data_IF_423890647444
#
_entry.id   IF_423890647444
#
_cell.length_a   1.000
_cell.length_b   1.000
_cell.length_c   1.000
_cell.angle_alpha   90.00
_cell.angle_beta   90.00
_cell.angle_gamma   90.00
#
_symmetry.space_group_name_H-M   'P 1'
#
loop_
_entity.id
_entity.type
_entity.pdbx_description
1 polymer ?
#
# COMPACT_ATOMS: atom_id res chain seq x y z
N UNK A 1 84.44 -74.21 9.27
CA UNK A 1 84.85 -73.08 8.35
C UNK A 1 83.66 -72.43 7.53
N UNK A 2 83.28 -71.13 7.80
CA UNK A 2 82.14 -70.40 7.13
C UNK A 2 80.75 -69.98 8.12
N UNK A 3 80.94 -68.84 9.11
CA UNK A 3 79.87 -68.58 9.74
C UNK A 3 79.86 -67.06 9.55
N UNK A 4 81.08 -66.44 8.51
CA UNK A 4 80.86 -64.98 8.18
C UNK A 4 80.63 -64.30 7.44
N UNK A 5 79.56 -65.03 6.64
CA UNK A 5 78.74 -64.09 5.40
C UNK A 5 77.28 -63.78 5.83
N UNK A 6 76.69 -64.58 7.23
CA UNK A 6 75.14 -63.65 7.09
C UNK A 6 74.65 -62.50 7.84
N UNK A 7 75.81 -61.98 8.52
CA UNK A 7 75.68 -61.10 9.46
C UNK A 7 75.46 -59.48 8.43
N UNK A 8 76.03 -59.38 7.46
CA UNK A 8 76.17 -57.67 6.36
C UNK A 8 74.58 -57.61 6.13
N UNK A 9 74.02 -58.52 5.41
CA UNK A 9 72.94 -58.69 4.95
C UNK A 9 71.68 -57.96 5.34
N UNK A 10 71.55 -58.05 7.35
CA UNK A 10 70.70 -57.64 8.32
C UNK A 10 70.69 -56.64 8.56
N UNK A 11 71.60 -55.40 8.62
CA UNK A 11 72.06 -54.00 8.84
C UNK A 11 71.45 -52.99 8.13
N UNK A 12 71.35 -53.59 6.52
CA UNK A 12 71.35 -52.67 5.43
C UNK A 12 69.55 -52.14 5.32
N UNK A 13 68.80 -53.26 5.36
CA UNK A 13 67.51 -53.32 5.11
C UNK A 13 66.61 -52.33 6.19
N UNK A 14 67.25 -52.54 7.78
CA UNK A 14 66.55 -52.25 8.91
C UNK A 14 66.51 -50.58 8.95
N UNK A 15 67.32 -49.86 8.56
CA UNK A 15 67.86 -48.60 8.91
C UNK A 15 67.00 -48.10 7.54
N UNK A 16 66.29 -48.53 5.83
CA UNK A 16 65.92 -47.57 5.01
C UNK A 16 64.37 -48.34 5.72
N UNK A 17 63.89 -49.18 6.16
CA UNK A 17 62.20 -49.08 6.28
C UNK A 17 61.93 -48.55 7.29
N UNK A 18 62.92 -47.63 8.09
CA UNK A 18 62.15 -46.92 9.32
C UNK A 18 62.31 -45.56 9.01
N UNK A 19 63.17 -44.66 7.59
CA UNK A 19 62.84 -43.65 7.25
C UNK A 19 62.41 -43.84 6.23
N UNK A 20 61.62 -44.55 5.20
CA UNK A 20 60.46 -44.71 4.38
C UNK A 20 59.08 -44.72 5.40
N UNK A 21 59.43 -45.49 5.92
CA UNK A 21 57.64 -45.47 7.09
C UNK A 21 57.53 -43.95 7.70
N UNK A 22 58.41 -43.33 7.81
CA UNK A 22 58.18 -42.19 8.24
C UNK A 22 57.72 -41.07 7.54
N UNK A 23 58.05 -40.87 6.14
CA UNK A 23 57.91 -40.02 4.75
C UNK A 23 56.64 -40.33 4.28
N UNK A 24 56.49 -42.08 4.52
CA UNK A 24 55.04 -42.36 4.08
C UNK A 24 53.74 -41.68 5.30
N UNK A 25 54.43 -41.75 6.43
CA UNK A 25 53.27 -41.60 7.30
C UNK A 25 53.02 -39.93 7.47
N UNK A 26 54.25 -39.29 7.28
CA UNK A 26 53.73 -38.05 7.10
C UNK A 26 53.26 -37.89 5.89
N UNK A 27 53.17 -37.90 4.32
CA UNK A 27 52.46 -37.82 3.21
C UNK A 27 50.92 -38.64 3.68
N UNK A 28 50.18 -39.59 4.22
CA UNK A 28 49.30 -39.84 4.85
C UNK A 28 48.55 -38.49 5.80
N UNK A 29 49.25 -37.98 6.42
CA UNK A 29 49.19 -37.06 7.31
C UNK A 29 48.61 -35.90 6.47
N UNK A 30 49.30 -35.40 5.44
CA UNK A 30 48.72 -34.02 4.99
C UNK A 30 48.07 -34.65 3.86
N UNK A 31 47.90 -35.52 3.59
CA UNK A 31 46.56 -35.89 2.59
C UNK A 31 45.43 -36.23 3.23
N UNK A 32 45.07 -36.42 4.38
CA UNK A 32 44.23 -36.78 5.47
C UNK A 32 43.90 -35.16 5.93
N UNK A 33 44.66 -34.09 6.20
CA UNK A 33 44.29 -33.10 6.62
C UNK A 33 43.94 -32.04 5.33
N UNK A 34 44.32 -32.14 3.97
CA UNK A 34 43.69 -32.03 3.25
C UNK A 34 42.60 -32.16 2.93
N UNK A 35 42.23 -33.75 2.65
CA UNK A 35 41.12 -34.27 2.83
C UNK A 35 39.59 -33.52 3.68
N UNK A 36 39.86 -33.30 5.09
CA UNK A 36 39.24 -32.89 5.72
C UNK A 36 39.29 -31.59 5.69
N UNK A 37 39.97 -30.62 5.31
CA UNK A 37 40.02 -29.27 5.02
C UNK A 37 39.07 -29.01 3.76
N UNK A 38 39.28 -29.77 2.91
CA UNK A 38 38.10 -29.43 1.95
C UNK A 38 36.93 -30.16 2.43
N UNK A 39 36.71 -31.20 3.14
CA UNK A 39 34.86 -31.60 3.69
C UNK A 39 34.82 -30.45 4.83
N UNK A 40 35.40 -29.75 5.15
CA UNK A 40 34.74 -28.97 6.01
C UNK A 40 34.55 -27.91 5.14
N UNK A 41 35.26 -27.14 4.23
CA UNK A 41 34.80 -26.48 3.81
C UNK A 41 33.24 -26.13 2.51
N UNK A 42 33.30 -27.30 2.10
CA UNK A 42 32.77 -27.10 1.10
C UNK A 42 30.88 -27.77 2.34
N UNK A 43 31.19 -28.66 3.53
CA UNK A 43 30.01 -28.74 4.56
C UNK A 43 29.85 -27.21 5.15
N UNK A 44 30.55 -26.42 5.51
CA UNK A 44 30.66 -25.15 5.93
C UNK A 44 29.56 -24.32 5.39
N UNK A 45 30.20 -23.99 3.52
CA UNK A 45 29.27 -23.42 2.80
C UNK A 45 28.32 -23.60 2.61
N UNK A 46 27.79 -25.21 2.14
CA UNK A 46 26.29 -25.72 2.27
C UNK A 46 25.82 -25.16 2.90
N UNK A 47 25.89 -25.39 4.24
CA UNK A 47 25.34 -24.90 5.68
C UNK A 47 25.15 -23.38 5.93
N UNK A 48 26.21 -22.60 5.37
CA UNK A 48 25.91 -20.79 5.19
C UNK A 48 24.93 -20.57 4.27
N UNK A 49 24.89 -21.22 2.97
CA UNK A 49 23.80 -21.10 2.30
C UNK A 49 22.80 -21.44 2.22
N UNK A 50 22.11 -22.62 2.86
CA UNK A 50 21.28 -23.13 3.02
C UNK A 50 20.28 -22.42 4.16
N UNK A 51 21.46 -21.75 4.91
CA UNK A 51 21.39 -21.04 5.98
C UNK A 51 20.67 -19.71 6.16
N UNK A 52 21.07 -18.95 4.88
CA UNK A 52 21.04 -17.41 4.34
C UNK A 52 19.69 -17.79 3.80
N UNK A 53 19.95 -18.85 2.85
CA UNK A 53 18.39 -19.04 2.15
C UNK A 53 17.16 -19.25 2.23
N UNK A 54 17.19 -19.81 3.57
CA UNK A 54 15.98 -20.05 4.52
C UNK A 54 15.39 -18.72 5.46
N UNK A 55 17.23 -18.41 5.79
CA UNK A 55 16.73 -17.49 7.16
C UNK A 55 16.07 -16.24 7.02
N UNK A 56 16.74 -15.82 5.47
CA UNK A 56 16.92 -14.30 4.92
C UNK A 56 15.38 -14.53 4.36
N UNK A 57 14.55 -14.94 3.76
CA UNK A 57 13.18 -14.67 3.76
C UNK A 57 11.98 -15.06 4.82
N UNK A 58 12.88 -15.91 5.80
CA UNK A 58 11.95 -16.12 7.30
C UNK A 58 12.28 -14.51 7.80
N UNK A 59 13.01 -14.05 8.02
CA UNK A 59 13.19 -12.85 8.55
C UNK A 59 13.07 -11.74 8.26
N UNK A 60 12.73 -11.76 6.58
CA UNK A 60 12.24 -10.48 6.00
C UNK A 60 10.67 -10.63 6.43
N UNK A 61 10.02 -11.80 5.85
CA UNK A 61 8.70 -12.27 6.66
C UNK A 61 8.10 -11.72 8.33
N UNK A 62 9.20 -12.18 8.94
CA UNK A 62 9.02 -11.73 10.33
C UNK A 62 8.99 -10.20 10.14
N UNK A 63 9.96 -9.72 10.50
CA UNK A 63 10.42 -8.24 10.53
C UNK A 63 9.37 -7.42 9.47
N UNK A 64 8.94 -7.45 8.80
CA UNK A 64 7.07 -7.35 7.43
C UNK A 64 6.37 -7.11 8.37
N UNK A 65 6.43 -8.31 9.49
CA UNK A 65 5.61 -8.48 10.45
C UNK A 65 4.75 -7.31 11.76
N UNK A 66 6.29 -7.28 11.89
CA UNK A 66 6.60 -6.10 13.20
C UNK A 66 6.61 -4.87 12.65
N UNK A 67 7.14 -4.13 11.21
CA UNK A 67 7.00 -3.14 10.45
C UNK A 67 6.02 -3.35 10.04
N UNK A 68 4.68 -2.81 9.99
CA UNK A 68 3.57 -2.42 9.16
C UNK A 68 3.98 -1.86 7.77
N UNK A 69 3.82 -2.42 6.64
CA UNK A 69 5.02 -2.28 5.51
C UNK A 69 4.09 -0.77 5.10
N UNK A 70 2.94 -0.66 5.05
CA UNK A 70 2.14 0.44 4.91
C UNK A 70 1.63 1.26 5.94
N UNK A 71 1.20 2.17 6.05
CA UNK A 71 0.50 3.04 7.14
C UNK A 71 -0.70 4.15 6.51
N UNK A 72 -2.09 4.25 6.59
CA UNK A 72 -2.35 5.43 6.76
C UNK A 72 -2.52 6.86 7.55
N UNK A 73 -1.28 7.37 7.38
CA UNK A 73 -1.24 8.56 8.29
C UNK A 73 -2.54 9.52 8.26
N UNK A 74 -2.76 10.14 7.69
CA UNK A 74 -4.11 11.21 8.49
C UNK A 74 -4.99 10.73 7.31
N UNK A 75 -6.18 11.11 7.60
CA UNK A 75 -6.96 11.66 7.50
C UNK A 75 -7.41 13.33 7.57
N UNK A 76 -6.57 14.15 6.44
CA UNK A 76 -6.91 15.54 6.28
C UNK A 76 -8.31 15.52 6.15
N UNK A 77 -9.96 15.42 6.80
CA UNK A 77 -10.77 15.89 6.59
C UNK A 77 -11.26 16.95 7.36
N UNK A 78 -11.50 18.28 6.97
CA UNK A 78 -13.08 18.69 7.98
C UNK A 78 -13.83 17.84 7.82
N UNK A 79 -14.38 17.64 9.11
CA UNK A 79 -15.79 16.69 9.53
C UNK A 79 -16.67 17.65 8.91
N UNK A 80 -17.34 17.75 7.72
CA UNK A 80 -18.62 17.95 7.61
C UNK A 80 -19.48 19.27 7.92
N UNK A 81 -18.89 20.23 8.89
CA UNK A 81 -19.80 20.77 9.56
C UNK A 81 -20.71 21.30 8.59
N UNK A 82 -21.87 22.06 9.21
CA UNK A 82 -23.07 22.61 9.26
C UNK A 82 -23.60 22.82 7.85
N UNK A 83 -24.30 20.82 7.81
CA UNK A 83 -24.96 21.00 6.82
C UNK A 83 -26.07 20.53 6.72
N UNK A 84 -26.47 20.32 7.79
CA UNK A 84 -27.74 20.35 7.93
C UNK A 84 -28.59 21.67 8.12
N UNK A 85 -29.19 22.21 7.59
CA UNK A 85 -29.15 24.22 6.93
C UNK A 85 -30.94 24.18 7.60
N UNK A 86 -31.25 23.47 7.76
CA UNK A 86 -33.01 23.11 7.83
C UNK A 86 -33.23 23.13 9.60
N UNK A 87 -32.17 22.05 9.94
CA UNK A 87 -32.29 21.72 11.41
C UNK A 87 -33.14 20.48 11.40
N UNK A 88 -33.26 20.05 10.56
CA UNK A 88 -34.25 18.47 11.10
C UNK A 88 -33.58 17.37 11.39
N UNK A 89 -31.97 17.21 11.02
CA UNK A 89 -31.18 15.99 11.19
C UNK A 89 -30.83 14.99 10.26
N UNK A 90 -31.29 15.52 9.62
CA UNK A 90 -30.79 14.75 7.74
C UNK A 90 -30.27 15.77 7.11
N UNK A 91 -30.09 15.39 6.11
CA UNK A 91 -29.51 15.49 5.11
C UNK A 91 -30.36 15.03 3.93
N UNK A 92 -31.28 15.89 3.37
CA UNK A 92 -32.05 15.59 2.00
C UNK A 92 -31.37 15.76 1.28
N UNK A 93 -32.15 14.76 0.26
CA UNK A 93 -31.63 15.17 -1.35
C UNK A 93 -32.01 16.44 -2.16
N UNK A 94 -32.36 17.67 -1.19
CA UNK A 94 -32.60 18.52 -1.70
C UNK A 94 -30.98 19.55 -2.02
N UNK A 95 -31.04 20.40 -2.57
CA UNK A 95 -29.55 21.13 -3.83
C UNK A 95 -29.05 21.81 -2.33
N UNK A 96 -29.45 22.08 -1.05
CA UNK A 96 -28.97 22.89 -0.38
C UNK A 96 -28.59 22.07 0.92
N UNK A 97 -28.64 20.93 0.98
CA UNK A 97 -28.29 19.81 1.82
C UNK A 97 -26.94 19.00 0.96
N UNK A 98 -27.33 18.92 -0.52
CA UNK A 98 -26.36 18.20 -1.09
C UNK A 98 -25.30 18.80 -1.06
N UNK A 99 -23.65 18.36 -1.16
CA UNK A 99 -22.51 18.21 -1.65
C UNK A 99 -21.78 17.19 -1.81
N UNK A 100 -20.28 17.27 -2.39
CA UNK A 100 -19.27 16.69 -2.49
C UNK A 100 -18.19 17.32 -1.57
N UNK A 101 -17.74 15.95 -0.72
CA UNK A 101 -16.50 16.50 -0.12
C UNK A 101 -14.97 15.50 -0.69
N UNK A 102 -13.99 16.60 -0.94
CA UNK A 102 -12.95 15.56 -0.99
C UNK A 102 -12.48 15.26 0.12
N UNK A 103 -11.96 13.86 -0.07
CA UNK A 103 -10.95 12.97 0.79
C UNK A 103 -10.01 12.59 0.37
N UNK A 104 -8.74 13.40 1.70
CA UNK A 104 -7.08 13.08 1.27
C UNK A 104 -6.90 12.55 2.45
N UNK A 105 -5.85 11.37 1.88
CA UNK A 105 -5.82 10.29 2.53
C UNK A 105 -4.47 10.31 1.91
N UNK A 106 -3.24 9.89 3.24
CA UNK A 106 -1.79 9.82 3.04
C UNK A 106 -1.63 8.84 3.09
N UNK A 107 -0.58 7.90 2.46
CA UNK A 107 -0.28 6.63 2.02
C UNK A 107 1.53 6.91 2.82
N UNK A 108 1.79 6.13 3.67
CA UNK A 108 3.28 5.77 3.86
C UNK A 108 3.55 4.66 3.56
N UNK A 109 4.88 4.36 2.40
CA UNK A 109 5.71 3.18 2.80
C UNK A 109 6.93 3.45 3.62
N UNK A 110 6.71 2.57 4.99
CA UNK A 110 8.20 1.83 5.72
C UNK A 110 8.84 1.34 5.32
N UNK A 111 9.25 0.64 4.50
CA UNK A 111 10.00 -0.02 3.81
C UNK A 111 11.02 0.04 1.96
N UNK A 112 11.82 -0.20 2.29
CA UNK A 112 12.48 -0.12 0.92
C UNK A 112 12.15 -0.21 -0.55
N UNK A 113 11.05 -0.94 -0.42
CA UNK A 113 10.67 -2.00 -1.43
C UNK A 113 9.34 -0.86 -1.84
N UNK A 114 9.51 -1.18 -3.29
CA UNK A 114 7.90 -0.19 -3.98
C UNK A 114 6.45 -1.18 -3.87
N UNK A 115 5.82 -0.58 -3.60
CA UNK A 115 4.31 -1.31 -3.24
C UNK A 115 3.28 -0.68 -4.17
N UNK A 116 2.59 -1.77 -4.62
CA UNK A 116 1.02 -1.40 -5.43
C UNK A 116 0.38 -1.88 -4.59
N UNK A 117 -0.37 -0.46 -4.42
CA UNK A 117 -1.33 -0.46 -3.62
C UNK A 117 -2.80 -0.18 -4.14
N UNK A 118 -3.93 -0.87 -3.78
CA UNK A 118 -5.27 -0.99 -4.13
C UNK A 118 -5.85 -0.73 -3.28
N UNK A 119 -6.69 0.42 -3.46
CA UNK A 119 -7.80 0.98 -2.50
C UNK A 119 -8.89 0.71 -2.80
N UNK A 120 -10.00 0.60 -1.37
CA UNK A 120 -11.74 0.64 -1.94
C UNK A 120 -12.08 1.22 -0.61
N UNK A 121 -13.20 2.18 -1.01
CA UNK A 121 -14.12 2.56 0.40
C UNK A 121 -15.32 1.77 0.33
N UNK A 122 -15.94 1.54 1.84
CA UNK A 122 -16.81 0.74 1.77
C UNK A 122 -18.15 1.52 2.56
N UNK A 123 -19.04 1.74 1.96
CA UNK A 123 -19.85 2.36 3.22
C UNK A 123 -20.69 1.52 3.86
N UNK A 124 -20.54 1.83 5.89
CA UNK A 124 -20.88 0.73 6.59
C UNK A 124 -22.02 0.71 6.84
N UNK A 125 -22.75 1.93 6.47
CA UNK A 125 -24.00 2.41 7.47
C UNK A 125 -25.68 2.22 6.13
N UNK A 126 -26.40 1.64 6.05
CA UNK A 126 -27.59 1.21 5.65
C UNK A 126 -28.16 2.19 5.14
N UNK A 127 -28.51 3.51 5.51
CA UNK A 127 -29.12 4.50 5.52
C UNK A 127 -28.38 5.55 5.44
N UNK A 128 -27.45 5.45 4.09
CA UNK A 128 -26.74 6.80 3.33
C UNK A 128 -26.97 6.16 1.43
N UNK A 129 -27.26 7.55 1.37
CA UNK A 129 -26.92 7.36 -0.24
C UNK A 129 -25.95 8.28 -0.37
N UNK A 130 -25.07 7.69 -1.28
CA UNK A 130 -23.67 8.27 -1.62
C UNK A 130 -23.19 7.77 -2.80
N UNK A 131 -22.64 8.25 -3.66
CA UNK A 131 -21.24 7.67 -4.89
C UNK A 131 -20.20 8.44 -4.42
N UNK A 132 -19.34 7.86 -5.43
CA UNK A 132 -18.08 8.51 -5.62
C UNK A 132 -18.28 9.02 -7.07
N UNK A 133 -17.57 10.38 -6.98
CA UNK A 133 -17.04 11.17 -8.33
C UNK A 133 -16.10 11.79 -8.60
N UNK A 134 -15.69 12.00 -9.57
CA UNK A 134 -14.28 12.21 -10.00
C UNK A 134 -14.62 13.77 -10.54
N UNK A 135 -13.34 14.70 -10.09
CA UNK A 135 -13.16 15.59 -10.46
C UNK A 135 -11.90 15.86 -10.82
N UNK A 136 -11.91 17.07 -11.83
CA UNK A 136 -10.64 16.82 -12.55
C UNK A 136 -10.11 18.99 -12.09
N UNK A 137 -9.66 18.67 -11.01
CA UNK A 137 -9.08 19.44 -10.31
C UNK A 137 -8.09 20.66 -11.03
N UNK A 138 -7.13 20.01 -11.99
CA UNK A 138 -6.68 20.75 -12.88
C UNK A 138 -7.29 21.15 -14.32
N UNK A 139 -8.37 21.16 -14.40
CA UNK A 139 -9.09 21.71 -15.00
C UNK A 139 -10.33 22.65 -14.63
N UNK A 140 -10.30 23.36 -14.00
CA UNK A 140 -11.24 23.99 -13.23
C UNK A 140 -12.51 23.00 -12.12
N UNK A 141 -11.93 22.00 -11.38
CA UNK A 141 -12.70 21.53 -10.78
C UNK A 141 -13.84 20.55 -11.84
N UNK A 142 -13.56 20.24 -12.96
CA UNK A 142 -14.49 19.60 -13.90
C UNK A 142 -14.94 18.29 -13.36
N UNK A 143 -16.13 17.95 -13.53
CA UNK A 143 -16.74 16.62 -12.75
C UNK A 143 -16.47 16.06 -14.01
N UNK A 144 -16.11 14.80 -13.75
CA UNK A 144 -16.00 13.78 -14.94
C UNK A 144 -17.07 12.47 -14.25
N UNK A 145 -17.44 11.80 -15.81
CA UNK A 145 -18.35 10.28 -15.43
C UNK A 145 -17.02 9.23 -15.25
N UNK A 146 -18.05 7.89 -15.20
CA UNK A 146 -17.25 6.94 -14.74
C UNK A 146 -15.86 6.94 -15.85
N UNK A 147 -16.10 7.46 -16.86
CA UNK A 147 -15.08 6.65 -17.95
C UNK A 147 -14.25 7.76 -18.24
N UNK A 148 -13.96 8.82 -17.39
CA UNK A 148 -13.29 9.90 -16.75
C UNK A 148 -13.22 11.13 -18.31
N UNK A 149 -14.87 11.33 -18.69
CA UNK A 149 -15.17 12.39 -19.41
C UNK A 149 -15.30 13.81 -19.07
N UNK A 150 -15.70 14.71 -19.08
CA UNK A 150 -16.33 15.73 -18.94
C UNK A 150 -18.07 15.01 -18.73
N UNK A 151 -18.33 15.08 -17.40
CA UNK A 151 -20.02 15.00 -17.10
C UNK A 151 -20.80 15.97 -17.86
N UNK A 152 -21.70 15.35 -18.56
CA UNK A 152 -23.26 16.39 -19.30
C UNK A 152 -23.99 16.05 -18.41
N UNK A 153 -24.36 17.10 -18.08
CA UNK A 153 -26.07 17.52 -17.78
C UNK A 153 -26.86 18.03 -18.15
N UNK A 154 -27.87 17.82 -18.73
CA UNK A 154 -28.73 18.67 -19.65
C UNK A 154 -28.17 19.21 -20.90
N UNK A 155 -27.03 18.91 -21.32
CA UNK A 155 -26.56 19.50 -22.67
C UNK A 155 -25.44 20.85 -22.09
N UNK A 156 -24.98 20.31 -20.82
CA UNK A 156 -24.20 21.12 -20.31
C UNK A 156 -23.06 20.63 -19.39
N UNK A 157 -21.53 21.00 -19.29
CA UNK A 157 -20.18 20.05 -18.60
C UNK A 157 -20.48 20.76 -17.45
N UNK A 158 -20.44 20.18 -16.27
CA UNK A 158 -20.27 20.70 -14.94
C UNK A 158 -19.06 20.50 -14.57
N UNK A 159 -18.95 22.39 -14.13
CA UNK A 159 -17.52 22.79 -13.23
C UNK A 159 -17.91 22.94 -11.60
N UNK A 160 -17.04 23.00 -10.99
CA UNK A 160 -17.10 23.82 -9.71
C UNK A 160 -16.33 24.80 -9.98
N UNK A 161 -17.25 26.20 -9.09
CA UNK A 161 -16.50 27.86 -9.47
C UNK A 161 -16.82 28.10 -8.12
N UNK A 162 -16.36 29.50 -7.98
CA UNK A 162 -17.08 30.82 -6.83
C UNK A 162 -18.20 31.30 -7.05
N UNK A 163 -19.49 30.92 -8.11
CA UNK A 163 -20.97 31.33 -8.03
C UNK A 163 -21.66 30.60 -7.18
N UNK A 164 -21.88 31.60 -6.23
CA UNK A 164 -22.80 31.09 -5.57
C UNK A 164 -24.68 30.69 -6.22
N UNK A 165 -25.13 29.80 -5.87
CA UNK A 165 -26.51 29.45 -6.13
C UNK A 165 -26.73 28.27 -5.51
N UNK A 166 -28.23 28.50 -4.67
CA UNK A 166 -28.97 27.38 -3.67
C UNK A 166 -28.95 26.40 -4.19
N UNK A 167 -29.48 26.53 -5.48
CA UNK A 167 -29.77 25.16 -6.27
C UNK A 167 -29.11 24.18 -7.10
N UNK A 168 -27.50 24.76 -6.77
CA UNK A 168 -26.60 24.06 -7.30
C UNK A 168 -25.75 22.96 -6.40
N UNK A 169 -25.51 22.09 -6.81
CA UNK A 169 -24.27 21.31 -6.06
C UNK A 169 -23.19 21.56 -5.50
N UNK A 170 -22.66 21.43 -4.05
CA UNK A 170 -22.02 22.21 -3.60
C UNK A 170 -20.34 20.95 -3.48
N UNK A 171 -19.64 21.61 -3.64
CA UNK A 171 -18.27 20.88 -3.40
C UNK A 171 -17.29 21.77 -2.88
N UNK A 172 -16.84 20.57 -2.16
CA UNK A 172 -15.77 21.52 -0.96
C UNK A 172 -14.40 20.68 -1.21
N UNK A 173 -13.43 21.45 -1.60
CA UNK A 173 -12.12 21.24 -1.59
C UNK A 173 -11.41 20.49 -0.73
N UNK A 174 -9.74 20.15 -0.47
CA UNK A 174 -9.34 19.72 0.66
C UNK A 174 -8.84 20.27 1.41
N UNK A 175 -8.94 22.22 0.82
CA UNK A 175 -8.48 23.25 1.97
C UNK A 175 -10.35 23.60 3.02
N UNK A 176 -11.21 23.07 2.11
CA UNK A 176 -12.57 23.00 2.51
C UNK A 176 -13.57 24.15 1.95
N UNK A 177 -12.73 24.93 0.90
CA UNK A 177 -12.91 25.97 0.70
C UNK A 177 -14.27 25.48 -0.71
N UNK A 178 -15.45 26.20 -0.06
CA UNK A 178 -16.74 25.66 -0.87
C UNK A 178 -16.56 26.24 -2.59
N UNK A 179 -17.26 25.53 -3.41
CA UNK A 179 -17.80 25.80 -4.98
C UNK A 179 -18.98 25.40 -5.13
N UNK A 180 -19.71 25.80 -6.06
CA UNK A 180 -20.91 25.48 -6.71
C UNK A 180 -20.50 25.15 -8.14
N UNK A 181 -21.42 24.04 -8.22
CA UNK A 181 -21.88 23.44 -9.66
C UNK A 181 -22.46 24.49 -10.94
N UNK A 182 -21.32 24.80 -11.76
CA UNK A 182 -21.37 25.87 -13.14
C UNK A 182 -21.11 25.75 -13.88
N UNK A 183 -21.39 26.13 -15.21
CA UNK A 183 -21.22 25.81 -16.79
C UNK A 183 -19.25 26.28 -16.59
N UNK A 184 -19.12 25.89 -17.67
CA UNK A 184 -17.71 26.90 -18.50
C UNK A 184 -17.06 27.81 -18.46
N UNK A 185 -18.31 28.90 -18.35
CA UNK A 185 -18.65 30.25 -18.75
C UNK A 185 -19.10 30.45 -17.44
N UNK A 186 -19.07 30.27 -15.89
CA UNK A 186 -19.24 30.49 -14.56
C UNK A 186 -21.04 30.88 -14.56
N UNK A 187 -21.63 30.43 -15.16
CA UNK A 187 -23.47 30.52 -15.31
C UNK A 187 -23.53 29.05 -14.13
N UNK A 188 -24.38 29.09 -13.32
CA UNK A 188 -24.81 28.34 -11.98
C UNK A 188 -25.54 27.11 -12.75
N UNK A 189 -25.59 26.39 -12.67
CA UNK A 189 -26.46 24.96 -12.90
C UNK A 189 -27.42 24.69 -11.73
N UNK A 190 -28.96 24.40 -12.12
CA UNK A 190 -29.47 23.96 -11.00
C UNK A 190 -29.35 22.23 -11.54
N UNK A 191 -28.71 21.66 -10.30
CA UNK A 191 -28.96 20.54 -10.16
C UNK A 191 -29.89 19.83 -9.56
N UNK A 192 -31.03 20.10 -8.89
CA UNK A 192 -31.61 19.33 -7.69
C UNK A 192 -32.19 18.42 -8.00
N UNK A 193 -32.22 17.79 -9.51
CA UNK A 193 -32.68 16.31 -10.59
C UNK A 193 -31.96 16.08 -10.88
N UNK A 194 -30.52 16.34 -10.14
CA UNK A 194 -29.11 15.20 -10.66
C UNK A 194 -29.75 13.58 -9.56
N UNK A 195 -29.83 12.75 -10.62
CA UNK A 195 -29.96 11.55 -10.19
C UNK A 195 -29.28 10.44 -11.01
N UNK A 196 -28.66 11.01 -12.10
CA UNK A 196 -27.73 9.70 -12.42
C UNK A 196 -26.38 9.55 -12.42
N UNK A 197 -25.70 10.60 -11.47
CA UNK A 197 -24.15 10.26 -10.79
C UNK A 197 -24.35 8.88 -9.91
N UNK A 198 -23.68 7.58 -11.26
CA UNK A 198 -23.91 6.75 -11.60
C UNK A 198 -23.47 6.26 -10.18
N UNK A 199 -24.44 5.38 -9.19
CA UNK A 199 -24.02 4.35 -7.97
C UNK A 199 -23.00 3.67 -8.29
N UNK A 200 -21.73 4.12 -8.07
CA UNK A 200 -20.28 3.24 -8.08
C UNK A 200 -20.43 2.83 -6.43
N UNK A 201 -20.77 1.95 -6.09
CA UNK A 201 -21.03 1.43 -4.69
C UNK A 201 -20.00 0.96 -4.15
N UNK A 202 -18.32 0.98 -4.91
CA UNK A 202 -17.03 0.84 -4.37
C UNK A 202 -16.07 2.00 -5.16
N UNK A 203 -15.77 3.05 -5.10
CA UNK A 203 -14.54 3.14 -5.87
C UNK A 203 -13.09 2.78 -5.29
N UNK A 204 -12.47 2.58 -6.34
CA UNK A 204 -11.14 2.07 -6.35
C UNK A 204 -9.89 2.81 -7.05
N UNK A 205 -9.19 2.58 -6.44
CA UNK A 205 -7.54 3.72 -6.77
C UNK A 205 -6.84 2.30 -6.96
N UNK A 206 -5.56 2.28 -7.71
CA UNK A 206 -4.71 1.30 -8.13
C UNK A 206 -3.50 2.68 -8.53
N UNK A 207 -2.74 2.51 -7.41
CA UNK A 207 -1.27 3.10 -7.66
C UNK A 207 0.11 2.27 -7.19
N UNK A 208 1.20 2.82 -7.88
CA UNK A 208 2.69 2.48 -7.41
C UNK A 208 2.70 3.83 -6.18
N UNK A 209 3.39 3.29 -5.28
CA UNK A 209 4.02 3.87 -3.59
C UNK A 209 5.14 3.62 -3.59
N UNK A 210 6.18 4.52 -3.92
CA UNK A 210 7.29 3.63 -3.62
C UNK A 210 7.97 3.75 -2.16
N UNK A 211 9.27 2.85 -2.62
CA UNK A 211 9.67 2.71 -1.30
C UNK A 211 10.62 3.95 -0.52
N UNK A 212 10.68 3.71 1.01
CA UNK A 212 10.49 5.11 1.60
C UNK A 212 9.58 6.48 1.38
N UNK A 213 8.27 6.05 1.18
CA UNK A 213 8.19 7.70 0.17
C UNK A 213 6.73 7.87 1.21
N UNK A 214 6.04 8.92 0.80
CA UNK A 214 4.54 8.91 1.05
C UNK A 214 4.05 9.61 0.02
N UNK A 215 2.65 9.50 -0.19
CA UNK A 215 1.92 9.67 -1.27
C UNK A 215 0.49 10.21 -1.04
N UNK A 216 0.17 11.44 -1.21
CA UNK A 216 -1.72 11.50 -1.14
C UNK A 216 -2.50 10.82 -2.37
N UNK A 217 -3.80 10.91 -1.90
CA UNK A 217 -4.71 10.08 -3.17
C UNK A 217 -5.98 10.76 -2.10
N UNK A 218 -6.47 11.90 -3.22
CA UNK A 218 -7.58 12.26 -3.19
C UNK A 218 -9.00 11.20 -3.42
N UNK A 219 -10.04 11.58 -2.49
CA UNK A 219 -11.32 10.78 -3.50
C UNK A 219 -12.40 12.03 -2.53
N UNK A 220 -13.60 11.72 -4.05
CA UNK A 220 -14.71 12.98 -3.77
C UNK A 220 -15.66 11.96 -4.20
N UNK A 221 -16.29 11.87 -2.73
CA UNK A 221 -17.38 11.62 -2.12
C UNK A 221 -18.58 12.21 -2.42
N UNK A 222 -19.95 12.30 -2.94
CA UNK A 222 -20.93 12.82 -3.18
C UNK A 222 -22.00 12.28 -1.65
N UNK A 223 -22.69 12.80 -0.77
CA UNK A 223 -23.85 12.69 0.08
C UNK A 223 -24.35 12.77 -0.47
N UNK A 224 -25.98 11.98 -0.65
CA UNK A 224 -27.08 12.65 -1.23
C UNK A 224 -28.65 12.52 -0.36
N UNK A 225 -27.77 11.34 0.73
CA UNK A 225 -29.21 11.47 2.03
C UNK A 225 -28.55 10.64 3.09
N UNK A 226 -28.49 11.28 3.91
CA UNK A 226 -28.34 10.44 5.30
C UNK A 226 -29.08 10.74 6.35
N UNK A 227 -29.95 9.88 6.98
CA UNK A 227 -30.50 10.06 8.26
C UNK A 227 -29.58 9.38 9.37
N UNK A 228 -29.11 10.70 10.43
CA UNK A 228 -27.86 10.88 11.18
C UNK A 228 -28.18 9.80 12.23
N UNK A 229 -27.02 9.07 13.21
CA UNK A 229 -26.06 9.54 14.07
C UNK A 229 -25.05 9.56 13.61
N UNK A 230 -24.10 10.38 14.24
CA UNK A 230 -22.25 10.41 14.33
C UNK A 230 -21.72 8.92 14.11
N UNK A 231 -21.80 8.66 13.35
CA UNK A 231 -21.21 7.04 13.23
C UNK A 231 -20.21 6.78 11.94
N UNK A 232 -19.51 5.72 11.93
CA UNK A 232 -18.17 5.88 11.32
C UNK A 232 -19.21 5.14 9.93
N UNK A 233 -19.14 6.47 8.90
CA UNK A 233 -19.81 6.17 7.77
C UNK A 233 -19.37 5.10 6.24
N UNK A 234 -18.23 5.29 6.76
CA UNK A 234 -16.89 4.62 5.37
C UNK A 234 -15.69 4.27 5.76
N UNK A 235 -15.51 3.02 5.90
CA UNK A 235 -14.15 2.24 6.14
C UNK A 235 -13.44 2.80 4.58
N UNK A 236 -12.14 2.79 4.30
CA UNK A 236 -11.20 2.66 3.81
C UNK A 236 -10.22 1.30 3.87
N UNK A 237 -9.63 0.55 2.91
CA UNK A 237 -9.66 -0.57 3.14
C UNK A 237 -8.30 -0.44 1.81
N UNK A 238 -6.94 0.07 2.17
CA UNK A 238 -5.79 -0.48 1.23
C UNK A 238 -5.01 -1.63 1.29
N UNK A 239 -4.97 -2.16 -0.08
CA UNK A 239 -4.33 -3.64 0.16
C UNK A 239 -3.13 -3.86 -0.45
N UNK A 240 -2.24 -4.58 -0.23
CA UNK A 240 -1.18 -4.62 -1.17
C UNK A 240 -0.55 -5.88 -0.66
N UNK A 241 0.30 -6.59 -1.39
CA UNK A 241 1.21 -8.10 -1.11
C UNK A 241 0.93 -8.17 -0.14
N UNK A 242 1.80 -7.33 1.26
CA UNK A 242 1.70 -7.96 2.83
C UNK A 242 0.53 -7.80 3.08
N UNK A 243 -0.27 -7.73 2.41
CA UNK A 243 -1.89 -7.61 3.55
C UNK A 243 -2.48 -6.23 3.45
N UNK A 244 -3.10 -6.05 4.04
CA UNK A 244 -4.33 -5.02 4.19
C UNK A 244 -4.70 -4.59 5.59
N UNK A 245 -4.58 -2.67 4.89
CA UNK A 245 -4.42 -1.64 6.34
C UNK A 245 -5.79 -0.79 5.80
N UNK A 246 -6.53 -0.84 7.32
CA UNK A 246 -8.01 0.35 6.98
C UNK A 246 -7.52 1.27 8.02
N UNK A 247 -8.41 2.41 7.36
CA UNK A 247 -8.99 3.68 8.05
C UNK A 247 -10.21 3.87 7.59
N UNK A 248 -11.01 4.04 9.10
CA UNK A 248 -12.38 4.23 9.10
C UNK A 248 -12.60 5.88 9.08
N UNK A 249 -13.70 6.04 8.49
CA UNK A 249 -14.30 7.81 8.42
C UNK A 249 -15.31 7.91 9.58
N UNK A 250 -15.66 8.89 10.04
CA UNK A 250 -16.61 9.19 10.90
C UNK A 250 -17.30 10.68 10.22
N UNK A 251 -18.63 10.67 10.21
CA UNK A 251 -19.84 11.63 9.64
C UNK A 251 -20.12 12.04 10.89
N UNK A 252 -19.80 13.59 11.04
CA UNK A 252 -20.43 14.68 11.92
C UNK A 252 -21.51 15.61 11.32
N UNK A 253 -22.57 14.94 11.63
CA UNK A 253 -23.16 16.28 10.64
C UNK A 253 -24.02 17.51 12.18
N UNK A 254 -23.90 18.35 12.08
CA UNK A 254 -24.40 19.46 13.23
C UNK A 254 -24.54 20.80 12.72
#
# INVERSE_FOLDING_TARGET
MNIHNHLHKLNGDVMNNCGMSLIITMLLLIGAAIVIGVAYYSWSNDVFSDATEKITPTIKSSIGNIIKPIEISSIETFYFTNLDLNGDSQITNNPEERFIQTVKLEFINNIDEDLNINTRIYCLTSNVSWCSVNIDESNNNLLLDRDGNPYNYSGYFVYFNGTDYYSSMRFYDEDGKLYYAATSNGIAINTSNLIDLIRIDCPTKSFLLKGKSEKSVNYYILINHTKIPNTIIFKIVASTKYGNVEKKITFEIS
#
